data_IF_564816443945
#
_entry.id   IF_564816443945
#
_cell.length_a   1.000
_cell.length_b   1.000
_cell.length_c   1.000
_cell.angle_alpha   90.00
_cell.angle_beta   90.00
_cell.angle_gamma   90.00
#
_symmetry.space_group_name_H-M   'P 1'
#
loop_
_entity.id
_entity.type
_entity.pdbx_description
1 polymer ?
#
# COMPACT_ATOMS: atom_id res chain seq x y z
N UNK A 1 -4.53 12.30 -15.30
CA UNK A 1 -4.12 13.06 -13.66
C UNK A 1 -3.51 14.35 -13.48
N UNK A 2 -2.99 14.22 -15.01
CA UNK A 2 -2.18 15.70 -14.66
C UNK A 2 -3.00 16.96 -14.65
N UNK A 3 -4.52 17.07 -15.19
CA UNK A 3 -5.57 18.05 -14.63
C UNK A 3 -5.85 17.90 -13.07
N UNK A 4 -5.63 16.93 -12.20
CA UNK A 4 -5.82 16.47 -11.06
C UNK A 4 -4.56 17.33 -9.49
N UNK A 5 -3.53 17.45 -10.53
CA UNK A 5 -2.38 17.95 -9.56
C UNK A 5 -2.61 19.26 -9.41
N UNK A 6 -2.48 19.94 -8.41
CA UNK A 6 -3.04 21.00 -7.58
C UNK A 6 -4.48 21.09 -7.39
N UNK A 7 -4.91 20.92 -7.61
CA UNK A 7 -6.62 20.75 -7.49
C UNK A 7 -7.43 19.80 -6.48
N UNK A 8 -6.58 18.48 -6.43
CA UNK A 8 -7.33 17.38 -5.45
C UNK A 8 -6.14 17.09 -4.37
N UNK A 9 -7.10 16.64 -3.41
CA UNK A 9 -6.43 15.92 -2.57
C UNK A 9 -5.98 14.51 -2.96
N UNK A 10 -4.57 13.71 -2.74
CA UNK A 10 -4.57 12.20 -3.27
C UNK A 10 -4.56 11.27 -1.99
N UNK A 11 -4.76 10.45 -1.69
CA UNK A 11 -5.30 9.44 -0.89
C UNK A 11 -4.76 7.94 -1.72
N UNK A 12 -3.37 7.46 -1.14
CA UNK A 12 -2.81 6.15 -2.07
C UNK A 12 -2.83 4.92 -0.74
N UNK A 13 -3.87 4.11 -1.00
CA UNK A 13 -3.70 2.84 0.19
C UNK A 13 -3.69 1.79 -0.44
N UNK A 14 -2.32 1.16 0.02
CA UNK A 14 -1.75 -0.09 -0.14
C UNK A 14 -2.45 -1.09 0.74
N UNK A 15 -3.11 -1.99 0.27
CA UNK A 15 -3.78 -3.47 1.19
C UNK A 15 -2.49 -4.54 1.14
N UNK A 16 -1.79 -4.52 2.39
CA UNK A 16 -0.59 -4.80 2.19
C UNK A 16 -0.95 -6.56 2.31
N UNK A 17 -0.48 -7.09 1.44
CA UNK A 17 -0.68 -9.07 1.12
C UNK A 17 -2.45 -9.07 0.69
N UNK A 18 -2.67 -7.96 0.16
CA UNK A 18 -3.95 -8.32 -0.28
C UNK A 18 -4.49 -9.61 -1.60
N UNK A 19 -4.60 -10.24 -1.18
CA UNK A 19 -4.93 -10.92 -2.88
C UNK A 19 -6.55 -10.64 -3.63
N UNK A 20 -5.93 -10.75 -5.26
CA UNK A 20 -6.40 -10.50 -5.83
C UNK A 20 -8.33 -11.59 -5.44
N UNK A 21 -8.03 -12.98 -5.60
CA UNK A 21 -9.76 -13.83 -5.57
C UNK A 21 -10.31 -13.15 -3.66
N UNK A 22 -9.34 -13.08 -2.88
CA UNK A 22 -10.19 -12.26 -1.36
C UNK A 22 -11.12 -11.12 -2.06
N UNK A 23 -10.28 -10.13 -2.33
CA UNK A 23 -10.78 -8.79 -2.42
C UNK A 23 -12.12 -8.84 -3.59
N UNK A 24 -12.01 -9.99 -4.24
CA UNK A 24 -13.18 -10.33 -5.84
C UNK A 24 -14.27 -11.00 -5.14
N UNK A 25 -13.93 -12.22 -4.19
CA UNK A 25 -15.37 -12.78 -3.21
C UNK A 25 -15.63 -11.81 -2.41
N UNK A 26 -15.28 -10.90 -1.67
CA UNK A 26 -15.31 -10.51 -0.80
C UNK A 26 -16.59 -9.04 -1.17
N UNK A 27 -16.29 -8.58 -2.06
CA UNK A 27 -17.29 -7.93 -3.07
C UNK A 27 -18.17 -8.55 -3.57
N UNK A 28 -18.03 -9.40 -4.02
CA UNK A 28 -19.20 -9.87 -4.55
C UNK A 28 -19.95 -10.86 -3.89
N UNK A 29 -19.91 -11.06 -2.33
CA UNK A 29 -20.29 -11.05 -1.12
C UNK A 29 -21.31 -9.95 -0.42
N UNK A 30 -20.84 -8.78 -1.33
CA UNK A 30 -21.21 -7.54 -0.50
C UNK A 30 -20.67 -7.01 0.79
N UNK A 31 -19.72 -7.75 1.04
CA UNK A 31 -19.08 -7.16 2.58
C UNK A 31 -18.42 -5.97 2.35
N UNK A 32 -17.72 -5.12 1.09
CA UNK A 32 -17.29 -4.19 1.59
C UNK A 32 -17.77 -2.84 1.49
N UNK A 33 -18.70 -2.79 2.95
CA UNK A 33 -19.48 -1.33 2.79
C UNK A 33 -19.06 0.21 2.55
N UNK A 34 -18.16 -0.10 2.80
CA UNK A 34 -17.43 1.57 2.45
C UNK A 34 -16.37 1.69 0.63
N UNK A 35 -15.93 0.34 0.37
CA UNK A 35 -15.07 0.04 -0.73
C UNK A 35 -16.75 0.03 -1.60
N UNK A 36 -17.48 -0.77 -1.73
CA UNK A 36 -18.32 -1.22 -2.17
C UNK A 36 -18.95 -0.37 -3.26
N UNK A 37 -19.49 1.32 -3.31
CA UNK A 37 -20.08 1.90 -3.92
C UNK A 37 -18.93 2.49 -4.87
N UNK A 38 -17.98 2.44 -4.80
CA UNK A 38 -16.81 3.06 -5.44
C UNK A 38 -15.84 1.47 -6.46
N UNK A 39 -16.15 0.46 -5.96
CA UNK A 39 -16.41 -0.51 -6.78
C UNK A 39 -17.13 -0.64 -8.06
N UNK A 40 -18.31 -0.22 -8.09
CA UNK A 40 -19.43 -0.52 -8.61
C UNK A 40 -20.11 -1.82 -9.06
N UNK A 41 -20.49 -1.83 -10.54
CA UNK A 41 -20.67 -3.29 -10.56
C UNK A 41 -19.29 -3.97 -11.44
N UNK A 42 -18.33 -3.28 -11.74
CA UNK A 42 -17.00 -3.71 -12.29
C UNK A 42 -16.15 -4.45 -11.10
N UNK A 43 -16.56 -4.32 -9.96
CA UNK A 43 -15.83 -4.88 -9.13
C UNK A 43 -14.21 -4.42 -8.92
N UNK A 44 -13.24 -5.17 -8.76
CA UNK A 44 -11.51 -4.92 -8.48
C UNK A 44 -11.13 -5.27 -9.81
N UNK A 45 -10.20 -4.48 -10.46
CA UNK A 45 -9.28 -4.32 -11.66
C UNK A 45 -8.49 -5.75 -11.39
N UNK A 46 -8.11 -6.33 -11.79
CA UNK A 46 -6.86 -7.47 -11.82
C UNK A 46 -5.84 -7.01 -12.39
N UNK A 47 -4.59 -6.62 -11.00
CA UNK A 47 -3.46 -6.10 -12.02
C UNK A 47 -2.49 -6.78 -11.62
N UNK A 48 -1.05 -6.89 -12.28
CA UNK A 48 0.01 -7.27 -11.77
C UNK A 48 1.16 -6.12 -11.20
N UNK A 49 1.16 -6.90 -9.95
CA UNK A 49 2.01 -6.01 -9.05
C UNK A 49 4.05 -6.54 -9.77
N UNK A 50 4.51 -5.22 -9.25
CA UNK A 50 5.81 -5.03 -9.70
C UNK A 50 6.67 -5.50 -8.59
N UNK A 51 6.47 -6.51 -7.88
CA UNK A 51 7.09 -6.73 -6.47
C UNK A 51 5.67 -8.01 -6.06
N UNK A 52 6.90 -8.87 -5.36
CA UNK A 52 6.52 -10.07 -4.85
C UNK A 52 6.64 -9.65 -3.23
N UNK A 53 6.82 -8.61 -2.81
CA UNK A 53 6.68 -8.29 -1.12
C UNK A 53 7.34 -6.88 -1.20
N UNK A 54 6.52 -6.47 0.12
CA UNK A 54 5.98 -4.70 0.20
C UNK A 54 7.37 -4.04 -0.26
N UNK A 55 8.59 -4.22 -0.25
CA UNK A 55 9.61 -3.33 -0.11
C UNK A 55 10.11 -3.17 -1.17
N UNK A 56 9.96 -3.83 -2.52
CA UNK A 56 9.96 -4.12 -4.22
C UNK A 56 9.31 -3.25 -4.31
N UNK A 57 7.52 -3.77 -4.18
CA UNK A 57 6.62 -3.07 -4.96
C UNK A 57 5.86 -1.56 -4.26
N UNK A 58 6.61 -1.19 -3.33
CA UNK A 58 6.57 0.36 -3.02
C UNK A 58 7.60 1.32 -3.95
N UNK A 59 8.65 0.92 -3.64
CA UNK A 59 10.08 1.26 -4.63
C UNK A 59 9.35 1.26 -6.46
N UNK A 60 8.99 0.26 -6.93
CA UNK A 60 8.39 0.68 -7.91
C UNK A 60 7.09 1.84 -8.46
N UNK A 61 6.07 1.67 -7.56
CA UNK A 61 4.95 2.45 -6.81
C UNK A 61 5.96 4.40 -6.86
N UNK A 62 6.77 4.36 -5.99
CA UNK A 62 7.28 5.41 -5.91
C UNK A 62 8.06 6.52 -6.96
N UNK A 63 8.42 5.30 -7.54
CA UNK A 63 9.51 5.84 -8.66
C UNK A 63 8.76 5.82 -9.84
N UNK A 64 8.00 5.21 -10.14
CA UNK A 64 6.81 5.27 -11.60
C UNK A 64 7.30 4.23 -12.88
N UNK A 65 8.32 3.17 -11.79
CA UNK A 65 8.46 2.11 -13.32
C UNK A 65 8.59 0.66 -12.90
N UNK A 66 8.83 0.32 -13.81
CA UNK A 66 9.12 -1.70 -13.52
C UNK A 66 10.13 -1.24 -13.14
N UNK A 67 10.93 -2.17 -12.32
CA UNK A 67 11.96 -2.60 -12.21
C UNK A 67 12.57 -3.55 -12.94
N UNK A 68 12.27 -4.44 -13.18
CA UNK A 68 12.29 -5.87 -14.55
C UNK A 68 12.16 -5.04 -15.83
N UNK A 69 13.55 -5.12 -17.05
CA UNK A 69 13.40 -4.61 -18.32
C UNK A 69 12.79 -5.85 -19.02
N UNK A 70 11.89 -5.34 -20.39
CA UNK A 70 11.45 -5.93 -20.88
C UNK A 70 11.99 -6.68 -22.04
N UNK A 71 13.44 -6.56 -22.52
CA UNK A 71 14.14 -6.87 -23.15
C UNK A 71 14.57 -8.28 -23.21
N UNK A 72 15.04 -9.02 -24.00
CA UNK A 72 15.83 -10.43 -23.87
C UNK A 72 17.25 -10.13 -23.74
N UNK A 73 17.64 -11.04 -22.81
CA UNK A 73 19.52 -10.89 -22.69
C UNK A 73 19.29 -9.81 -21.50
N UNK A 74 20.84 -9.72 -21.07
CA UNK A 74 21.54 -9.38 -19.45
C UNK A 74 21.44 -7.75 -19.66
N UNK A 75 20.73 -7.38 -18.85
CA UNK A 75 20.36 -5.91 -18.12
C UNK A 75 21.31 -5.71 -17.18
N UNK A 76 20.98 -3.96 -16.65
CA UNK A 76 22.10 -3.49 -15.35
C UNK A 76 20.67 -3.58 -14.73
N UNK A 77 21.60 -3.90 -13.34
CA UNK A 77 20.60 -3.60 -12.23
C UNK A 77 19.62 -2.49 -11.99
N UNK A 78 18.46 -2.21 -11.53
CA UNK A 78 17.80 -1.17 -11.34
C UNK A 78 17.87 -0.90 -9.82
N UNK A 79 18.11 -0.18 -9.57
CA UNK A 79 17.87 0.83 -8.23
C UNK A 79 17.09 2.09 -8.00
N UNK A 80 15.44 2.00 -7.15
CA UNK A 80 14.90 3.23 -7.30
C UNK A 80 15.33 4.21 -6.04
N UNK A 81 16.35 4.09 -5.43
CA UNK A 81 16.99 4.86 -4.23
C UNK A 81 18.22 4.09 -3.41
N UNK A 82 19.39 4.63 -3.17
CA UNK A 82 20.06 4.48 -2.57
C UNK A 82 20.54 4.88 -0.77
N UNK A 83 20.67 4.00 -0.59
CA UNK A 83 20.59 4.53 1.49
C UNK A 83 22.08 3.74 2.07
N UNK A 84 22.34 4.05 3.08
CA UNK A 84 23.57 3.87 3.91
C UNK A 84 23.65 2.16 4.26
N UNK A 85 24.56 1.37 3.82
CA UNK A 85 25.00 0.11 4.05
C UNK A 85 23.75 -0.67 2.38
N UNK A 86 23.69 -0.48 1.80
CA UNK A 86 23.23 -0.44 0.17
C UNK A 86 24.73 -0.80 -0.44
N UNK A 87 25.31 -1.88 -0.04
CA UNK A 87 26.17 -2.86 -0.72
C UNK A 87 26.72 -2.77 -1.84
N UNK A 88 25.41 -3.00 -2.56
CA UNK A 88 25.20 -4.05 -4.05
C UNK A 88 25.48 -3.13 -5.00
N UNK A 89 25.32 -1.73 -5.29
CA UNK A 89 25.85 -1.03 -6.11
C UNK A 89 27.23 -1.23 -6.95
N UNK A 90 27.35 -1.57 -8.04
CA UNK A 90 28.61 -1.90 -8.32
C UNK A 90 28.49 -1.51 -10.04
N UNK A 91 29.36 -0.97 -11.08
CA UNK A 91 29.53 -0.55 -12.20
C UNK A 91 28.55 -0.19 -13.11
N UNK A 92 27.51 -2.04 -12.69
CA UNK A 92 26.47 -2.26 -13.84
C UNK A 92 25.16 -2.16 -13.20
N UNK A 93 25.11 -1.58 -12.26
CA UNK A 93 24.11 -1.11 -10.84
C UNK A 93 23.86 1.00 -11.51
N UNK A 94 22.74 0.73 -12.07
CA UNK A 94 21.53 2.15 -12.17
C UNK A 94 20.39 2.14 -11.03
N UNK A 95 21.27 3.28 -10.51
CA UNK A 95 20.33 4.12 -9.10
C UNK A 95 19.10 5.45 -10.20
N UNK A 96 18.04 4.96 -9.85
CA UNK A 96 16.78 5.96 -10.19
C UNK A 96 17.40 7.50 -9.67
N UNK A 97 17.76 8.26 -10.19
CA UNK A 97 17.76 9.73 -10.28
C UNK A 97 17.01 10.98 -10.00
N UNK A 98 15.92 10.34 -10.72
CA UNK A 98 14.82 11.09 -10.53
C UNK A 98 13.68 10.99 -9.35
N UNK A 99 13.34 12.44 -9.13
CA UNK A 99 12.07 12.52 -8.20
C UNK A 99 11.08 11.57 -8.10
N UNK A 100 10.69 10.66 -7.20
CA UNK A 100 9.69 10.16 -6.95
C UNK A 100 8.63 10.32 -6.42
N UNK A 101 7.40 9.95 -6.92
CA UNK A 101 5.44 10.45 -6.89
C UNK A 101 6.41 11.39 -5.90
N UNK A 102 6.19 10.92 -4.33
CA UNK A 102 6.62 11.88 -3.17
C UNK A 102 7.38 13.21 -2.94
N UNK A 103 8.35 13.05 -3.55
CA UNK A 103 8.83 14.18 -3.58
C UNK A 103 8.57 14.85 -5.24
N UNK A 104 7.87 14.25 -6.27
CA UNK A 104 6.93 15.26 -7.20
C UNK A 104 6.45 16.03 -6.81
N UNK A 105 5.40 15.03 -5.97
CA UNK A 105 4.21 16.25 -5.24
C UNK A 105 4.45 16.80 -4.01
N UNK A 106 5.49 16.48 -3.34
CA UNK A 106 5.67 18.30 -2.61
C UNK A 106 6.97 18.64 -3.21
N UNK A 107 7.21 18.97 -4.33
CA UNK A 107 7.93 20.15 -5.48
C UNK A 107 6.22 20.75 -5.82
N UNK A 108 5.17 20.25 -6.30
CA UNK A 108 3.78 20.60 -6.39
C UNK A 108 3.33 21.52 -5.06
N UNK A 109 3.87 21.53 -4.22
CA UNK A 109 2.96 21.74 -2.76
C UNK A 109 1.91 21.17 -2.37
N UNK A 110 2.27 19.62 -2.18
CA UNK A 110 1.52 18.89 -1.23
C UNK A 110 2.35 18.71 -0.15
N UNK A 111 1.59 18.94 0.94
CA UNK A 111 2.19 18.14 2.01
C UNK A 111 1.83 16.55 1.83
N UNK A 112 3.37 15.72 2.23
CA UNK A 112 2.99 14.55 1.55
C UNK A 112 3.57 13.74 3.37
N UNK A 113 2.59 12.95 3.08
CA UNK A 113 1.85 12.34 4.69
C UNK A 113 2.28 10.41 4.41
N UNK A 114 3.29 10.13 5.23
CA UNK A 114 3.03 8.66 5.04
C UNK A 114 2.75 8.09 6.35
N UNK A 115 1.73 7.20 6.09
CA UNK A 115 1.24 6.13 7.84
C UNK A 115 1.80 4.78 7.43
N UNK A 116 2.75 4.54 7.97
CA UNK A 116 3.46 2.76 7.55
C UNK A 116 2.66 1.79 9.10
N UNK A 117 2.72 0.72 7.95
CA UNK A 117 1.87 -0.62 8.72
C UNK A 117 3.40 -1.54 8.96
N UNK A 118 3.65 -2.13 7.46
CA UNK A 118 4.66 -3.14 7.88
C UNK A 118 6.43 -2.92 8.13
N UNK A 119 7.33 -3.90 8.57
CA UNK A 119 8.64 -3.49 8.90
C UNK A 119 9.76 -2.73 8.41
N UNK A 120 9.03 -2.51 6.91
CA UNK A 120 9.96 -1.64 5.83
C UNK A 120 9.67 -0.08 6.33
N UNK A 121 8.47 0.03 6.99
CA UNK A 121 8.37 1.58 7.07
C UNK A 121 8.05 1.61 8.92
N UNK A 122 9.25 0.69 9.65
CA UNK A 122 9.17 0.83 10.84
C UNK A 122 10.34 1.95 11.52
N UNK A 123 11.15 2.53 10.67
CA UNK A 123 12.33 3.45 10.63
C UNK A 123 13.24 2.85 11.68
N UNK A 124 13.25 2.00 12.06
CA UNK A 124 14.06 1.09 13.11
C UNK A 124 15.72 0.85 12.68
N UNK A 125 15.66 0.90 11.26
CA UNK A 125 17.15 0.44 10.93
C UNK A 125 17.35 1.05 8.99
N UNK A 126 18.33 1.08 8.60
CA UNK A 126 18.29 2.13 7.61
C UNK A 126 17.83 1.52 6.43
N UNK A 127 17.36 0.39 6.13
CA UNK A 127 16.82 -0.05 4.83
C UNK A 127 14.68 0.44 4.97
N UNK A 128 14.76 0.35 6.47
CA UNK A 128 13.03 0.98 6.68
C UNK A 128 13.26 2.36 7.19
N UNK A 129 14.03 3.06 7.11
CA UNK A 129 13.75 4.35 6.54
C UNK A 129 13.61 5.15 5.44
N UNK A 130 13.76 4.48 4.16
CA UNK A 130 14.17 4.61 3.05
C UNK A 130 12.71 4.68 1.99
N UNK A 131 11.78 3.72 2.47
CA UNK A 131 10.56 4.52 1.95
C UNK A 131 9.78 5.60 2.91
N UNK A 132 10.02 5.61 3.88
CA UNK A 132 9.27 6.67 4.63
C UNK A 132 9.95 8.42 4.44
N UNK A 133 11.63 8.14 4.36
CA UNK A 133 12.29 9.19 4.04
C UNK A 133 11.80 10.13 2.68
N UNK A 134 11.10 9.72 2.00
CA UNK A 134 10.65 10.32 1.03
C UNK A 134 9.41 11.02 0.85
N UNK A 135 8.83 11.38 2.48
CA UNK A 135 7.38 11.92 2.28
C UNK A 135 8.36 13.01 3.63
N UNK A 136 7.73 14.14 3.84
CA UNK A 136 7.25 15.48 4.44
C UNK A 136 7.15 15.00 6.09
N UNK A 137 6.22 14.06 5.81
CA UNK A 137 5.84 13.57 7.33
C UNK A 137 5.77 11.68 7.37
N UNK A 138 5.87 10.94 8.39
CA UNK A 138 5.81 9.68 8.32
C UNK A 138 5.59 9.23 9.65
N UNK A 139 4.67 8.34 9.82
CA UNK A 139 4.14 7.55 11.16
C UNK A 139 4.50 6.27 11.18
N UNK A 140 4.76 5.62 12.25
CA UNK A 140 4.72 4.36 12.57
C UNK A 140 5.05 3.91 14.41
N UNK A 141 4.50 2.97 15.04
CA UNK A 141 4.76 2.60 15.77
C UNK A 141 3.97 0.89 16.04
N UNK A 142 4.09 0.27 17.09
CA UNK A 142 3.78 -0.71 17.33
C UNK A 142 2.18 -1.19 17.09
N UNK A 143 1.51 -0.26 17.36
CA UNK A 143 -0.12 -0.09 17.60
C UNK A 143 -0.62 -0.14 15.92
N UNK A 144 0.49 0.24 14.96
CA UNK A 144 0.03 0.27 13.30
C UNK A 144 0.65 -0.77 13.04
N UNK A 145 1.16 -1.65 13.60
CA UNK A 145 2.08 -2.50 12.76
C UNK A 145 1.22 -3.69 12.45
N UNK A 146 1.43 -4.96 12.07
CA UNK A 146 0.81 -6.13 11.96
C UNK A 146 0.01 -6.61 13.10
N UNK A 147 0.94 -6.97 13.73
CA UNK A 147 0.90 -7.51 15.46
C UNK A 147 -0.40 -6.89 16.16
N UNK A 148 -0.86 -5.72 15.85
CA UNK A 148 -1.66 -5.12 16.36
C UNK A 148 -3.31 -5.30 15.54
N UNK A 149 -4.13 -6.18 16.27
CA UNK A 149 -5.39 -6.29 15.80
C UNK A 149 -6.15 -4.82 15.22
N UNK A 150 -6.27 -3.86 15.83
CA UNK A 150 -6.87 -2.93 15.81
C UNK A 150 -5.78 -1.93 14.74
N UNK A 151 -4.94 -2.27 14.29
CA UNK A 151 -3.89 -1.53 13.51
C UNK A 151 -4.78 -0.87 12.02
N UNK A 152 -5.33 -1.23 11.79
CA UNK A 152 -6.01 -0.58 10.62
C UNK A 152 -6.84 1.09 11.62
N UNK A 153 -7.69 0.54 12.20
CA UNK A 153 -8.14 2.00 13.29
C UNK A 153 -7.03 2.58 13.38
N UNK A 154 -5.92 2.60 13.51
CA UNK A 154 -4.90 3.28 14.91
C UNK A 154 -4.57 3.99 13.29
N UNK A 155 -4.51 3.14 12.40
CA UNK A 155 -3.14 3.70 11.09
C UNK A 155 -4.64 5.16 10.41
N UNK A 156 -6.20 5.04 10.42
CA UNK A 156 -6.73 5.95 9.95
C UNK A 156 -7.09 6.96 11.20
N UNK A 157 -6.64 6.30 12.11
CA UNK A 157 -7.25 7.61 13.28
C UNK A 157 -5.62 8.63 13.57
N UNK A 158 -4.56 7.85 13.17
CA UNK A 158 -3.22 8.79 12.61
C UNK A 158 -3.48 9.71 11.12
N UNK A 159 -4.04 9.08 10.51
CA UNK A 159 -4.01 9.33 8.96
C UNK A 159 -4.86 10.91 9.61
N UNK A 160 -6.01 10.67 10.46
CA UNK A 160 -7.07 11.83 10.43
C UNK A 160 -6.59 13.17 11.23
N UNK A 161 -5.20 12.66 12.23
CA UNK A 161 -4.73 13.65 13.29
C UNK A 161 -3.79 14.37 11.98
N UNK A 162 -2.96 13.93 11.15
CA UNK A 162 -2.33 13.95 10.47
C UNK A 162 -3.08 15.59 9.08
N UNK A 163 -4.42 14.83 8.59
CA UNK A 163 -5.04 15.48 7.45
C UNK A 163 -5.20 16.96 8.40
N UNK A 164 -6.00 16.88 10.26
CA UNK A 164 -6.16 18.13 10.74
C UNK A 164 -4.84 19.10 11.06
N UNK A 165 -3.48 18.54 11.27
CA UNK A 165 -2.23 19.33 11.09
C UNK A 165 -2.32 19.98 9.80
N UNK A 166 -2.45 19.57 8.84
CA UNK A 166 -2.08 19.65 7.03
C UNK A 166 -2.76 21.01 7.47
N UNK A 167 -4.46 21.17 7.84
CA UNK A 167 -5.36 22.40 7.90
C UNK A 167 -5.59 22.11 6.31
N UNK A 168 -5.74 23.88 5.89
CA UNK A 168 -6.41 23.63 4.24
C UNK A 168 -5.28 23.48 3.13
N UNK A 169 -4.05 22.82 3.51
CA UNK A 169 -2.86 22.56 2.48
C UNK A 169 -3.31 21.20 1.57
N UNK A 170 -3.05 20.81 0.52
CA UNK A 170 -3.50 19.98 -0.59
C UNK A 170 -2.11 18.91 0.39
N UNK A 171 -3.16 17.65 0.07
CA UNK A 171 -1.97 16.49 0.82
C UNK A 171 -2.10 15.41 -0.16
N UNK A 172 -0.96 14.86 0.22
CA UNK A 172 -0.76 13.00 -0.74
C UNK A 172 -0.43 12.53 0.78
N UNK A 173 -1.40 11.96 0.73
CA UNK A 173 -1.44 11.14 1.75
C UNK A 173 -1.53 9.11 1.50
N UNK A 174 -0.63 8.47 1.76
CA UNK A 174 0.07 7.39 1.78
C UNK A 174 0.07 6.77 2.92
N UNK A 175 -1.04 5.67 3.40
CA UNK A 175 -1.18 4.04 4.02
C UNK A 175 -0.70 3.03 3.40
N UNK A 176 -0.10 2.53 4.23
CA UNK A 176 -0.01 0.81 3.85
C UNK A 176 -0.17 0.14 4.88
N UNK A 177 -1.67 -0.04 4.66
CA UNK A 177 -2.90 -1.02 5.57
C UNK A 177 -2.25 -2.12 6.09
N UNK A 178 -1.85 -2.84 7.25
CA UNK A 178 -1.30 -3.78 7.88
C UNK A 178 -2.07 -5.28 8.11
N UNK A 179 -3.23 -4.64 8.55
CA UNK A 179 -3.92 -5.34 9.02
C UNK A 179 -4.72 -6.90 8.26
N UNK A 180 -3.89 -7.03 7.09
CA UNK A 180 -4.48 -8.08 6.13
C UNK A 180 -2.91 -9.05 5.86
N UNK A 181 -2.03 -8.26 6.50
CA UNK A 181 -0.63 -8.97 6.37
C UNK A 181 -0.73 -9.80 7.71
N UNK A 182 0.22 -10.92 7.72
CA UNK A 182 0.13 -12.43 8.67
C UNK A 182 0.82 -11.54 9.73
N UNK A 183 0.48 -11.63 11.08
CA UNK A 183 -0.60 -12.43 11.48
C UNK A 183 -1.51 -11.57 11.28
N UNK A 184 -2.88 -12.63 10.73
CA UNK A 184 -4.29 -12.37 10.89
C UNK A 184 -5.07 -13.18 10.95
N UNK A 185 -4.80 -14.28 12.05
CA UNK A 185 -5.59 -15.20 12.78
C UNK A 185 -6.50 -14.66 13.37
N UNK A 186 -6.16 -13.24 14.45
CA UNK A 186 -7.29 -12.75 15.22
C UNK A 186 -8.41 -12.20 14.96
N UNK A 187 -8.80 -12.13 13.25
CA UNK A 187 -9.47 -11.61 12.80
C UNK A 187 -10.68 -13.33 12.47
N UNK A 188 -10.27 -13.83 12.37
CA UNK A 188 -11.47 -15.22 12.68
C UNK A 188 -11.64 -15.68 13.73
N UNK A 189 -13.16 -16.90 13.39
CA UNK A 189 -14.02 -16.64 15.19
C UNK A 189 -13.41 -17.10 16.65
N UNK A 190 -12.28 -18.39 15.89
CA UNK A 190 -11.89 -19.60 16.95
C UNK A 190 -10.68 -19.67 17.02
N UNK A 191 -9.61 -18.62 16.81
CA UNK A 191 -8.41 -18.35 16.73
C UNK A 191 -8.03 -19.45 15.65
N UNK A 192 -6.60 -19.82 15.62
CA UNK A 192 -5.88 -21.15 14.68
C UNK A 192 -4.85 -20.20 14.11
N UNK A 193 -4.79 -20.79 12.85
CA UNK A 193 -3.47 -20.71 11.97
C UNK A 193 -4.22 -19.51 10.78
N UNK A 194 -3.29 -18.52 10.41
CA UNK A 194 -3.50 -18.04 9.29
C UNK A 194 -3.95 -18.53 8.29
N UNK A 195 -5.15 -18.01 7.49
CA UNK A 195 -5.62 -18.72 6.35
C UNK A 195 -6.34 -17.79 5.47
N UNK A 196 -7.10 -17.94 4.42
CA UNK A 196 -7.70 -17.40 3.48
C UNK A 196 -9.16 -17.05 4.39
N UNK A 197 -9.22 -17.35 4.97
CA UNK A 197 -11.07 -17.05 5.52
C UNK A 197 -10.75 -15.67 6.48
N UNK A 198 -9.42 -15.85 7.25
CA UNK A 198 -8.93 -14.64 7.94
C UNK A 198 -8.37 -14.00 7.23
N UNK A 199 -7.69 -13.70 6.45
CA UNK A 199 -7.13 -13.07 5.84
C UNK A 199 -8.65 -12.18 4.32
N UNK A 200 -9.58 -12.55 4.26
CA UNK A 200 -11.06 -11.75 3.94
C UNK A 200 -11.25 -11.38 5.12
N UNK A 201 -11.59 -11.87 6.41
CA UNK A 201 -12.25 -11.26 7.58
C UNK A 201 -11.39 -9.71 7.43
N UNK A 202 -9.66 -9.91 7.38
CA UNK A 202 -9.24 -8.76 7.63
C UNK A 202 -9.59 -7.43 6.87
N UNK A 203 -10.02 -8.07 5.62
CA UNK A 203 -9.86 -6.95 4.35
C UNK A 203 -11.55 -6.35 4.96
N UNK A 204 -12.68 -7.20 5.29
CA UNK A 204 -13.31 -6.61 5.49
C UNK A 204 -13.95 -5.69 6.92
N UNK A 205 -12.83 -6.27 8.21
CA UNK A 205 -12.40 -5.31 9.31
C UNK A 205 -11.65 -4.02 8.62
N UNK A 206 -11.10 -3.65 7.85
CA UNK A 206 -10.34 -2.64 6.94
C UNK A 206 -10.82 -1.61 6.54
N UNK A 207 -12.34 -2.38 5.64
CA UNK A 207 -12.89 -1.82 4.89
C UNK A 207 -13.87 -0.77 5.59
N UNK A 208 -14.28 -1.41 7.37
CA UNK A 208 -14.81 -0.72 8.24
C UNK A 208 -14.18 0.03 8.74
N UNK A 209 -12.97 0.01 9.17
CA UNK A 209 -12.17 1.21 9.41
C UNK A 209 -11.88 2.54 8.42
N UNK A 210 -11.87 2.36 7.44
CA UNK A 210 -11.74 3.44 6.28
C UNK A 210 -12.61 4.08 5.77
N UNK A 211 -13.72 4.05 6.66
CA UNK A 211 -15.30 4.89 6.78
C UNK A 211 -14.87 6.09 6.87
N UNK A 212 -14.36 6.52 8.15
CA UNK A 212 -14.79 8.15 8.68
C UNK A 212 -13.16 8.58 8.54
N UNK A 213 -12.03 7.82 7.42
CA UNK A 213 -11.40 8.57 6.75
C UNK A 213 -12.10 9.00 5.44
N UNK A 214 -12.58 7.96 4.95
CA UNK A 214 -13.39 8.93 3.73
C UNK A 214 -14.16 9.75 4.04
N UNK A 215 -15.19 9.70 5.09
CA UNK A 215 -15.58 10.77 5.24
C UNK A 215 -15.02 11.83 5.20
N UNK A 216 -13.92 12.11 6.17
CA UNK A 216 -12.91 13.02 6.65
C UNK A 216 -12.07 13.98 5.11
N UNK A 217 -11.34 12.86 4.61
CA UNK A 217 -11.48 13.39 2.69
C UNK A 217 -12.55 13.71 2.42
N UNK A 218 -13.83 13.58 2.04
CA UNK A 218 -14.84 14.17 1.25
C UNK A 218 -14.73 15.75 1.86
N UNK A 219 -14.83 16.29 3.48
CA UNK A 219 -15.04 17.36 4.11
C UNK A 219 -13.87 18.15 3.55
N UNK A 220 -13.02 17.86 3.18
CA UNK A 220 -11.69 18.57 3.01
C UNK A 220 -11.67 18.91 1.44
N UNK A 221 -12.38 18.22 0.26
CA UNK A 221 -12.62 18.63 -0.63
C UNK A 221 -12.50 17.30 -1.63
N UNK A 222 -12.50 17.97 -3.37
CA UNK A 222 -12.19 16.50 -4.30
C UNK A 222 -11.07 16.03 -3.70
N UNK A 223 -10.91 14.48 -3.76
CA UNK A 223 -9.69 13.39 -3.49
C UNK A 223 -9.84 12.62 -4.80
N UNK A 224 -8.37 12.27 -5.05
CA UNK A 224 -8.43 11.12 -5.78
C UNK A 224 -7.51 9.60 -4.94
N UNK A 225 -8.61 9.00 -5.07
CA UNK A 225 -8.14 7.39 -4.36
C UNK A 225 -7.74 6.53 -5.12
N UNK A 226 -6.44 6.10 -5.01
CA UNK A 226 -5.91 5.02 -5.76
C UNK A 226 -5.90 3.77 -4.47
N UNK A 227 -6.46 2.64 -4.29
CA UNK A 227 -6.39 1.53 -3.50
C UNK A 227 -6.31 0.19 -4.46
N UNK A 228 -5.03 -0.40 -3.91
CA UNK A 228 -4.37 -1.77 -4.12
C UNK A 228 -3.88 -2.65 -3.73
N UNK A 229 -3.74 -3.91 -3.75
CA UNK A 229 -2.29 -4.55 -2.98
C UNK A 229 -0.70 -4.63 -3.81
N UNK A 230 0.21 -4.51 -2.47
CA UNK A 230 1.27 -4.31 -3.46
C UNK A 230 1.93 -6.06 -3.66
N UNK A 231 0.89 -7.01 -3.03
CA UNK A 231 1.71 -8.21 -3.52
C UNK A 231 0.60 -9.51 -2.51
N UNK A 232 0.44 -10.24 -2.83
CA UNK A 232 -0.66 -11.58 -2.43
C UNK A 232 0.23 -12.31 -1.84
N UNK A 233 -0.46 -13.58 -0.87
CA UNK A 233 0.30 -14.29 -0.25
C UNK A 233 -0.05 -16.13 -0.31
N UNK A 234 1.13 -16.88 -0.97
CA UNK A 234 0.00 -17.89 -0.54
C UNK A 234 0.11 -19.02 0.65
N UNK A 235 -1.11 -19.66 0.56
CA UNK A 235 -1.95 -20.50 1.81
C UNK A 235 -1.09 -21.65 1.72
N UNK A 236 -0.37 -22.38 0.52
CA UNK A 236 -0.36 -23.62 0.50
C UNK A 236 -0.90 -23.99 -0.91
N UNK A 237 -0.79 -22.78 -1.76
CA UNK A 237 -1.26 -23.39 -3.36
C UNK A 237 0.11 -23.51 -3.99
N UNK A 238 0.05 -25.14 -4.19
CA UNK A 238 1.13 -25.50 -5.30
C UNK A 238 2.16 -26.21 -4.31
N UNK A 239 1.99 -26.11 -2.87
CA UNK A 239 2.93 -26.33 -2.03
C UNK A 239 3.37 -25.27 -1.45
N UNK A 240 3.41 -23.83 -1.52
CA UNK A 240 3.46 -22.66 -1.25
C UNK A 240 3.16 -22.16 -0.16
N UNK A 241 4.03 -21.13 0.52
CA UNK A 241 3.79 -20.74 1.60
C UNK A 241 4.26 -19.15 1.61
N UNK A 242 3.54 -18.38 2.05
CA UNK A 242 4.23 -16.74 2.13
C UNK A 242 3.92 -15.74 0.65
N UNK A 243 5.02 -14.94 0.88
CA UNK A 243 5.29 -14.10 -0.27
C UNK A 243 6.73 -14.19 -0.67
N UNK A 244 7.48 -13.42 -1.54
CA UNK A 244 8.61 -13.58 -2.33
C UNK A 244 8.99 -14.10 -3.32
N UNK A 245 7.91 -15.08 -3.84
CA UNK A 245 7.94 -16.02 -4.46
C UNK A 245 7.28 -15.57 -5.90
N UNK A 246 7.53 -16.23 -7.19
CA UNK A 246 7.20 -16.26 -8.51
C UNK A 246 5.46 -16.98 -8.75
N UNK A 247 4.34 -16.77 -8.42
CA UNK A 247 3.94 -17.03 -8.41
C UNK A 247 2.53 -16.29 -8.55
N UNK A 248 1.77 -16.45 -9.38
CA UNK A 248 0.28 -15.79 -9.60
C UNK A 248 -0.54 -15.31 -8.14
N UNK A 249 -0.72 -16.44 -7.64
CA UNK A 249 -1.24 -15.39 -6.22
C UNK A 249 -0.61 -14.72 -5.58
N UNK A 250 1.04 -14.60 -5.78
CA UNK A 250 1.80 -13.35 -4.88
C UNK A 250 1.46 -11.68 -5.81
N UNK A 251 1.19 -11.96 -6.93
CA UNK A 251 1.85 -11.22 -8.24
C UNK A 251 0.51 -10.71 -8.72
N UNK A 252 -0.68 -11.38 -8.37
CA UNK A 252 -2.19 -10.95 -9.35
C UNK A 252 -3.17 -10.04 -8.15
N UNK A 253 -2.74 -8.74 -7.78
CA UNK A 253 -3.56 -8.00 -7.11
C UNK A 253 -4.40 -7.25 -7.44
N UNK A 254 -5.35 -6.78 -6.60
CA UNK A 254 -6.62 -5.82 -7.02
C UNK A 254 -6.69 -4.53 -6.77
N UNK A 255 -6.76 -3.91 -7.71
CA UNK A 255 -6.61 -2.23 -7.67
C UNK A 255 -7.97 -1.47 -8.47
N UNK A 256 -7.88 -0.71 -7.84
CA UNK A 256 -9.50 0.54 -7.89
C UNK A 256 -8.82 1.84 -7.87
N UNK A 257 -9.49 2.72 -8.86
CA UNK A 257 -9.85 4.39 -8.60
C UNK A 257 -10.63 5.24 -8.52
N UNK A 258 -10.96 6.16 -8.17
CA UNK A 258 -11.83 7.08 -7.92
C UNK A 258 -12.18 7.84 -7.06
N UNK A 259 -13.00 8.93 -7.49
CA UNK A 259 -12.64 10.14 -6.96
C UNK A 259 -13.96 10.45 -5.87
N UNK A 260 -13.20 10.58 -4.32
CA UNK A 260 -14.59 11.09 -3.28
C UNK A 260 -15.03 12.13 -3.24
#
# INVERSE_FOLDING_TARGET
>A
MKALIGSTDILFITLDTLRFDAAEQAWQDQKLKTLQPYLGERGWEKRHSPGSFTYAAHHAFFAGFLPTPFGNGPHPRLFAAQFPGSVSTVGSTFAFQEATLPQALAARNYHTICIGGTGFFNQQNALSRVLPGLFAEAHWSPELGVACRESAENQVAQARRSLEHAGKRRVFLFINISAIHQPNWFYGADGGPDTLATHTAALVAVDRALQPLFEQMKKRGPTFVVACSDHGHAYGEDGYFGHRLGHDIVWTVPYTDFML
#
